data_IF_753323588818
#
_entry.id   IF_753323588818
#
_cell.length_a   1.000
_cell.length_b   1.000
_cell.length_c   1.000
_cell.angle_alpha   90.00
_cell.angle_beta   90.00
_cell.angle_gamma   90.00
#
_symmetry.space_group_name_H-M   'P 1'
#
loop_
_entity.id
_entity.type
_entity.pdbx_description
1 polymer ?
#
# COMPACT_ATOMS: atom_id res chain seq x y z
N UNK A 1 23.27 13.53 -12.73
CA UNK A 1 22.62 13.98 -11.37
C UNK A 1 21.09 14.48 -11.66
N UNK A 2 20.94 15.23 -13.07
CA UNK A 2 19.79 16.22 -12.54
C UNK A 2 18.96 14.76 -12.73
N UNK A 3 18.65 14.12 -13.38
CA UNK A 3 17.76 12.93 -13.67
C UNK A 3 17.28 12.04 -11.84
N UNK A 4 18.35 12.33 -10.89
CA UNK A 4 18.19 12.00 -9.72
C UNK A 4 17.71 12.97 -8.51
N UNK A 5 17.40 14.24 -9.08
CA UNK A 5 17.18 15.64 -8.34
C UNK A 5 18.41 16.05 -7.45
N UNK A 6 19.07 15.60 -8.29
CA UNK A 6 20.52 16.56 -7.45
C UNK A 6 21.27 17.49 -8.20
N UNK A 7 21.27 18.80 -7.76
CA UNK A 7 21.91 19.92 -8.12
C UNK A 7 23.06 19.82 -8.73
N UNK A 8 23.50 20.27 -9.57
CA UNK A 8 24.42 20.25 -10.71
C UNK A 8 24.92 21.23 -10.41
N UNK A 9 26.53 21.42 -10.08
CA UNK A 9 27.09 22.84 -9.92
C UNK A 9 28.35 22.92 -11.43
N UNK A 10 28.14 23.23 -12.58
CA UNK A 10 28.93 23.51 -13.77
C UNK A 10 30.35 23.57 -13.35
N UNK A 11 31.60 23.84 -14.14
CA UNK A 11 32.84 24.35 -13.65
C UNK A 11 32.66 25.92 -14.02
N UNK A 12 31.80 26.78 -14.61
CA UNK A 12 31.57 28.01 -14.67
C UNK A 12 31.12 28.14 -13.19
N UNK A 13 30.53 27.88 -11.69
CA UNK A 13 30.42 27.93 -10.59
C UNK A 13 28.65 28.01 -10.39
N UNK A 14 27.83 28.31 -12.39
CA UNK A 14 26.43 28.11 -11.91
C UNK A 14 26.10 26.57 -11.50
N UNK A 15 24.64 27.03 -10.59
CA UNK A 15 24.46 25.75 -9.79
C UNK A 15 22.80 25.75 -10.99
N UNK A 16 22.41 24.77 -11.77
CA UNK A 16 21.35 23.72 -12.73
C UNK A 16 20.81 23.19 -11.45
N UNK A 17 19.76 23.67 -11.31
CA UNK A 17 18.67 23.11 -10.43
C UNK A 17 17.89 21.70 -10.83
N UNK A 18 17.86 21.20 -10.05
CA UNK A 18 17.25 19.83 -10.97
C UNK A 18 15.42 20.05 -11.51
N UNK A 19 14.69 19.66 -12.41
CA UNK A 19 13.35 20.36 -12.58
C UNK A 19 12.36 19.29 -12.01
N UNK A 20 13.02 18.66 -11.22
CA UNK A 20 11.38 17.49 -10.48
C UNK A 20 12.57 17.08 -8.98
N UNK A 21 12.10 17.15 -8.04
CA UNK A 21 12.84 16.37 -7.04
C UNK A 21 12.67 14.80 -6.89
N UNK A 22 13.18 14.11 -7.34
CA UNK A 22 12.94 12.56 -7.78
C UNK A 22 13.44 11.67 -6.72
N UNK A 23 14.10 12.74 -5.86
CA UNK A 23 14.39 11.82 -4.60
C UNK A 23 13.72 11.93 -3.24
N UNK A 24 12.76 13.06 -3.40
CA UNK A 24 11.47 13.37 -2.26
C UNK A 24 10.53 12.35 -2.92
N UNK A 25 10.26 12.05 -4.42
CA UNK A 25 9.16 11.33 -4.64
C UNK A 25 9.66 9.87 -4.43
N UNK A 26 10.92 9.30 -4.40
CA UNK A 26 11.11 8.09 -3.86
C UNK A 26 10.99 7.80 -2.32
N UNK A 27 11.33 8.84 -1.51
CA UNK A 27 11.12 8.74 -0.25
C UNK A 27 9.80 9.10 -0.01
N UNK A 28 8.76 9.27 -0.47
CA UNK A 28 7.09 9.98 -0.36
C UNK A 28 6.86 8.61 -0.88
N UNK A 29 7.33 7.79 -2.06
CA UNK A 29 6.78 6.48 -2.36
C UNK A 29 7.14 5.31 -1.06
N UNK A 30 8.49 5.34 -1.01
CA UNK A 30 8.63 4.52 0.08
C UNK A 30 8.24 4.45 1.39
N UNK A 31 7.58 5.77 1.87
CA UNK A 31 7.28 5.34 3.24
C UNK A 31 5.62 5.73 3.28
N UNK A 32 4.96 5.79 1.73
CA UNK A 32 3.41 5.70 1.51
C UNK A 32 3.23 4.02 1.72
N UNK A 33 4.26 3.17 0.81
CA UNK A 33 4.42 1.81 0.63
C UNK A 33 4.43 1.16 1.99
N UNK A 34 5.84 1.73 2.81
CA UNK A 34 6.10 1.03 4.14
C UNK A 34 4.81 1.29 4.89
N UNK A 35 3.96 2.24 5.31
CA UNK A 35 2.59 2.05 5.97
C UNK A 35 1.47 1.61 5.80
N UNK A 36 1.19 1.56 4.52
CA UNK A 36 -0.08 1.10 3.55
C UNK A 36 0.49 -0.58 3.49
N UNK A 37 1.51 -1.10 3.21
CA UNK A 37 1.80 -2.43 3.51
C UNK A 37 1.84 -3.22 4.84
N UNK A 38 2.45 -2.21 5.81
CA UNK A 38 1.91 -2.61 7.54
C UNK A 38 0.73 -2.74 8.00
N UNK A 39 -0.14 -1.72 7.35
CA UNK A 39 -1.22 -1.55 7.88
C UNK A 39 -1.93 -2.91 7.34
N UNK A 40 -2.01 -3.16 5.62
CA UNK A 40 -2.42 -4.14 5.02
C UNK A 40 -2.05 -5.77 5.66
N UNK A 41 -1.34 -5.64 6.50
CA UNK A 41 -0.71 -7.01 6.64
C UNK A 41 -1.46 -6.93 8.18
N UNK A 42 -1.42 -5.91 8.94
CA UNK A 42 -2.52 -6.36 10.01
C UNK A 42 -3.55 -6.51 10.32
N UNK A 43 -4.45 -5.71 9.49
CA UNK A 43 -5.94 -5.66 9.24
C UNK A 43 -6.04 -7.04 8.45
N UNK A 44 -5.30 -7.46 7.37
CA UNK A 44 -5.47 -8.78 6.96
C UNK A 44 -5.20 -10.09 7.64
N UNK A 45 -3.96 -9.83 8.46
CA UNK A 45 -4.07 -11.10 9.65
C UNK A 45 -4.98 -11.28 10.60
N UNK A 46 -5.40 -10.01 10.76
CA UNK A 46 -6.38 -10.15 12.21
C UNK A 46 -7.70 -10.55 11.73
N UNK A 47 -8.10 -9.81 10.57
CA UNK A 47 -9.17 -10.50 9.85
C UNK A 47 -9.22 -11.59 9.49
N UNK A 48 -8.10 -11.97 8.83
CA UNK A 48 -8.03 -13.43 8.43
C UNK A 48 -8.25 -14.40 9.67
N UNK A 49 -7.48 -14.00 10.60
CA UNK A 49 -7.79 -15.04 11.64
C UNK A 49 -9.13 -15.26 12.37
N UNK A 50 -10.09 -14.19 12.27
CA UNK A 50 -11.18 -14.07 12.49
C UNK A 50 -12.11 -14.90 11.73
N UNK A 51 -11.96 -14.92 10.21
CA UNK A 51 -12.48 -15.56 8.96
C UNK A 51 -12.29 -17.22 9.43
N UNK A 52 -11.16 -17.68 9.67
CA UNK A 52 -10.21 -19.08 10.06
C UNK A 52 -10.92 -19.80 11.37
N UNK A 53 -10.96 -19.07 12.04
CA UNK A 53 -10.77 -19.94 13.48
C UNK A 53 -12.30 -19.12 13.85
N UNK A 54 -12.61 -17.92 14.14
CA UNK A 54 -13.62 -17.76 14.82
C UNK A 54 -14.95 -17.87 13.91
N UNK A 55 -16.05 -18.83 15.13
CA UNK A 55 -17.63 -19.10 14.01
C UNK A 55 -18.91 -17.98 14.73
N UNK A 56 -18.83 -17.31 13.38
CA UNK A 56 -20.22 -16.06 13.79
C UNK A 56 -20.76 -16.08 12.29
N UNK A 57 -21.92 -15.76 11.68
CA UNK A 57 -23.13 -15.70 11.36
C UNK A 57 -22.39 -14.76 9.94
N UNK A 58 -22.75 -14.95 8.69
CA UNK A 58 -22.51 -14.19 7.58
C UNK A 58 -21.35 -14.64 7.27
N UNK A 59 -19.92 -15.03 7.68
CA UNK A 59 -19.04 -15.51 7.39
C UNK A 59 -18.55 -15.48 5.63
N UNK A 60 -19.41 -16.57 5.49
CA UNK A 60 -19.19 -16.53 3.80
C UNK A 60 -19.77 -15.52 2.68
N UNK A 61 -20.39 -15.20 3.14
CA UNK A 61 -21.59 -13.93 2.18
C UNK A 61 -20.58 -12.89 2.23
N UNK A 62 -20.03 -12.17 3.44
CA UNK A 62 -18.62 -11.15 3.88
C UNK A 62 -17.65 -11.49 2.66
N UNK A 63 -16.61 -12.59 2.92
CA UNK A 63 -15.66 -13.17 2.26
C UNK A 63 -15.77 -13.01 0.68
N UNK A 64 -17.20 -13.54 0.15
CA UNK A 64 -17.44 -13.45 -1.19
C UNK A 64 -18.05 -12.03 -1.91
N UNK A 65 -18.37 -11.43 -0.84
CA UNK A 65 -19.03 -9.57 -0.95
C UNK A 65 -17.26 -9.00 -1.44
N UNK A 66 -16.33 -9.46 -0.47
CA UNK A 66 -15.20 -8.78 -0.26
C UNK A 66 -14.41 -8.43 -1.82
N UNK A 67 -14.95 -9.92 -2.30
CA UNK A 67 -13.74 -10.91 -3.38
C UNK A 67 -15.00 -10.04 -5.10
N UNK A 68 -16.00 -10.23 -4.41
CA UNK A 68 -16.91 -9.39 -5.81
C UNK A 68 -16.73 -7.37 -5.93
N UNK A 69 -16.58 -7.10 -4.83
CA UNK A 69 -16.12 -5.78 -4.67
C UNK A 69 -14.53 -5.23 -5.43
N UNK A 70 -13.89 -5.97 -5.25
CA UNK A 70 -12.50 -6.24 -5.84
C UNK A 70 -12.21 -6.23 -7.39
N UNK A 71 -13.21 -7.09 -7.94
CA UNK A 71 -13.62 -7.50 -9.24
C UNK A 71 -14.05 -5.95 -10.19
N UNK A 72 -14.56 -4.96 -8.77
CA UNK A 72 -15.19 -3.30 -9.57
C UNK A 72 -13.78 -3.22 -10.34
N UNK A 73 -13.72 -2.43 -11.71
CA UNK A 73 -12.59 -1.49 -11.96
C UNK A 73 -12.22 -0.36 -10.92
N UNK A 74 -10.84 -0.25 -10.05
CA UNK A 74 -11.04 0.68 -10.02
C UNK A 74 -10.26 1.82 -10.03
N UNK A 75 -10.37 2.07 -11.32
CA UNK A 75 -10.56 3.15 -12.56
C UNK A 75 -12.06 4.46 -11.75
N UNK A 76 -12.97 3.46 -11.98
CA UNK A 76 -14.47 3.75 -12.25
C UNK A 76 -14.82 4.15 -10.54
N UNK A 77 -13.68 4.18 -9.45
CA UNK A 77 -14.11 4.52 -8.32
C UNK A 77 -12.95 5.69 -7.75
N UNK A 78 -12.60 6.06 -8.85
CA UNK A 78 -11.71 7.42 -8.26
C UNK A 78 -12.14 8.49 -8.57
N UNK A 79 -13.34 8.84 -9.10
CA UNK A 79 -14.19 10.26 -8.32
C UNK A 79 -14.49 10.14 -7.28
N UNK A 80 -15.42 8.88 -6.83
CA UNK A 80 -15.89 8.98 -5.82
C UNK A 80 -14.94 8.64 -4.46
N UNK A 81 -14.02 8.62 -4.68
CA UNK A 81 -12.35 8.48 -3.65
C UNK A 81 -12.23 9.62 -3.69
N UNK A 82 -12.06 10.35 -4.87
CA UNK A 82 -11.36 11.67 -4.75
C UNK A 82 -12.59 13.23 -3.78
N UNK A 83 -13.99 12.65 -4.43
CA UNK A 83 -15.20 13.19 -3.48
C UNK A 83 -15.08 13.19 -1.96
N UNK A 84 -14.63 11.57 -1.69
CA UNK A 84 -14.79 11.08 -0.21
C UNK A 84 -13.45 11.84 0.38
N UNK A 85 -12.42 12.19 -0.10
CA UNK A 85 -11.11 12.52 0.60
C UNK A 85 -11.29 13.82 0.90
N UNK A 86 -12.06 14.56 -0.12
CA UNK A 86 -11.95 16.29 -0.08
C UNK A 86 -13.21 16.39 1.24
N UNK A 87 -14.25 15.92 1.38
CA UNK A 87 -15.16 15.88 2.25
C UNK A 87 -14.22 15.29 3.63
N UNK A 88 -13.46 14.23 3.51
CA UNK A 88 -12.50 14.54 4.87
C UNK A 88 -11.72 15.15 5.29
N UNK A 89 -11.32 15.92 4.02
CA UNK A 89 -10.79 16.59 4.38
C UNK A 89 -10.37 18.36 5.22
N UNK A 90 -12.02 18.19 4.90
CA UNK A 90 -12.68 19.21 5.74
C UNK A 90 -12.71 19.33 7.57
N UNK A 91 -12.81 17.86 7.82
CA UNK A 91 -13.02 17.86 8.81
C UNK A 91 -11.48 17.00 10.03
N UNK A 92 -10.91 16.39 8.68
CA UNK A 92 -10.02 15.71 9.26
C UNK A 92 -8.25 16.01 8.29
N UNK A 93 -7.82 16.92 8.67
CA UNK A 93 -6.79 17.46 7.85
C UNK A 93 -5.18 16.53 7.22
N UNK A 94 -4.98 15.54 7.87
CA UNK A 94 -4.68 14.75 7.07
C UNK A 94 -4.69 13.64 6.50
N UNK A 95 -6.16 13.51 6.61
CA UNK A 95 -6.88 12.65 5.44
C UNK A 95 -7.88 13.28 3.97
N UNK A 96 -7.09 14.84 4.13
CA UNK A 96 -7.82 15.28 2.99
C UNK A 96 -7.28 15.23 1.31
N UNK A 97 -7.40 15.74 0.49
CA UNK A 97 -6.73 15.53 -0.27
C UNK A 97 -5.51 16.40 -0.85
N UNK A 98 -4.63 16.08 -1.32
CA UNK A 98 -3.08 16.48 -1.18
C UNK A 98 -2.18 15.74 0.13
N UNK A 99 -2.64 14.99 0.92
CA UNK A 99 -2.05 14.20 1.57
C UNK A 99 -1.54 13.11 1.47
N UNK A 100 -0.59 12.16 2.45
CA UNK A 100 -0.44 11.13 2.08
C UNK A 100 -1.22 10.36 2.63
N UNK A 101 -2.08 10.32 3.70
CA UNK A 101 -2.26 9.79 4.83
C UNK A 101 -3.57 9.32 4.16
N UNK A 102 -3.87 10.27 3.15
CA UNK A 102 -5.30 10.20 2.26
C UNK A 102 -5.14 9.31 1.08
N UNK A 103 -3.81 8.76 0.76
CA UNK A 103 -3.25 7.30 -0.49
C UNK A 103 -3.12 6.72 0.17
N UNK A 104 -2.54 6.81 2.07
CA UNK A 104 -2.85 5.20 2.95
C UNK A 104 -3.90 4.70 2.58
N UNK A 105 -4.62 5.61 3.23
CA UNK A 105 -6.63 5.02 3.48
C UNK A 105 -6.88 4.33 2.47
N UNK A 106 -6.95 4.99 1.27
CA UNK A 106 -7.56 4.82 0.07
C UNK A 106 -6.65 3.40 -0.28
N UNK A 107 -5.52 3.22 0.23
CA UNK A 107 -4.95 1.80 -0.22
C UNK A 107 -5.34 0.30 0.10
N UNK A 108 -6.19 0.86 1.83
CA UNK A 108 -6.41 -0.28 2.27
C UNK A 108 -7.54 -1.07 1.36
N UNK A 109 -8.52 -0.60 0.27
CA UNK A 109 -9.01 -1.02 -0.55
C UNK A 109 -9.02 -2.37 -0.36
N UNK A 110 -7.41 -2.50 -1.30
CA UNK A 110 -7.14 -4.04 -1.82
C UNK A 110 -6.93 -5.16 -1.05
N UNK A 111 -7.68 -4.26 0.14
CA UNK A 111 -7.11 -6.11 1.02
C UNK A 111 -7.62 -7.31 1.42
N UNK A 112 -8.76 -7.12 0.60
CA UNK A 112 -9.60 -8.27 0.80
C UNK A 112 -8.72 -9.45 -0.23
N UNK A 113 -7.86 -9.86 -0.99
CA UNK A 113 -7.44 -10.94 -1.58
C UNK A 113 -5.98 -11.41 -0.62
N UNK A 114 -5.63 -10.44 0.55
CA UNK A 114 -4.40 -10.94 1.17
C UNK A 114 -5.31 -11.82 2.50
N UNK A 115 -6.82 -10.96 3.06
CA UNK A 115 -7.71 -12.43 3.75
C UNK A 115 -7.56 -13.14 3.32
N UNK A 116 -7.65 -13.27 2.21
CA UNK A 116 -8.16 -14.61 1.86
C UNK A 116 -7.02 -15.73 1.72
N UNK A 117 -5.96 -15.19 1.07
CA UNK A 117 -4.42 -15.79 1.08
C UNK A 117 -4.09 -16.15 2.79
N UNK A 118 -4.17 -15.09 4.14
CA UNK A 118 -3.34 -15.18 4.63
C UNK A 118 -4.09 -16.75 5.42
N UNK A 119 -6.03 -16.34 5.36
CA UNK A 119 -6.85 -16.97 5.60
C UNK A 119 -6.94 -18.74 5.03
N UNK A 120 -6.41 -18.92 4.38
CA UNK A 120 -6.27 -20.26 3.65
C UNK A 120 -5.38 -20.96 4.37
N UNK A 121 -4.20 -20.14 4.52
CA UNK A 121 -3.00 -20.60 5.23
C UNK A 121 -3.44 -20.60 6.46
N UNK A 122 -4.23 -19.97 7.20
CA UNK A 122 -4.13 -20.33 8.74
C UNK A 122 -5.15 -21.70 9.01
N UNK A 123 -5.83 -21.62 7.22
CA UNK A 123 -7.03 -23.24 7.79
C UNK A 123 -6.21 -24.41 7.51
N UNK A 124 -5.12 -24.18 6.69
CA UNK A 124 -4.13 -25.62 6.46
C UNK A 124 -3.50 -25.74 7.87
N UNK A 125 -3.50 -24.96 8.88
CA UNK A 125 -2.73 -25.36 9.86
C UNK A 125 -3.64 -26.13 10.98
N UNK A 126 -3.26 -27.00 11.54
CA UNK A 126 -3.79 -28.01 12.34
C UNK A 126 -4.64 -26.91 13.22
N UNK A 127 -5.84 -27.22 13.95
CA UNK A 127 -6.26 -26.58 15.16
C UNK A 127 -6.36 -26.71 16.34
N UNK A 128 -5.84 -28.51 16.44
CA UNK A 128 -5.16 -28.79 17.74
C UNK A 128 -4.19 -28.46 18.30
N UNK A 129 -3.13 -27.42 17.81
CA UNK A 129 -2.26 -26.41 18.50
C UNK A 129 -2.57 -25.75 19.07
N UNK A 130 -3.58 -25.16 18.89
CA UNK A 130 -4.73 -23.96 19.35
C UNK A 130 -5.66 -24.48 20.43
N UNK A 131 -5.90 -25.34 20.48
CA UNK A 131 -6.51 -26.12 21.51
C UNK A 131 -6.01 -26.96 22.05
N UNK A 132 -4.87 -27.21 22.50
CA UNK A 132 -4.17 -27.84 23.19
C UNK A 132 -3.44 -26.21 23.72
N UNK A 133 -2.84 -25.53 23.32
CA UNK A 133 -2.62 -24.56 24.37
C UNK A 133 -4.05 -23.97 25.23
N UNK A 134 -4.87 -23.75 24.46
CA UNK A 134 -6.53 -23.48 25.22
C UNK A 134 -6.36 -24.62 26.39
N UNK A 135 -6.31 -25.78 26.46
CA UNK A 135 -6.43 -26.87 27.49
C UNK A 135 -5.32 -26.37 28.63
N UNK A 136 -4.24 -25.97 28.65
CA UNK A 136 -2.72 -24.92 29.02
C UNK A 136 -3.00 -23.93 29.57
N UNK A 137 -4.75 -23.34 29.58
CA UNK A 137 -5.14 -22.10 29.99
C UNK A 137 -4.74 -21.01 29.33
N UNK A 138 -4.16 -21.29 27.48
CA UNK A 138 -4.18 -19.70 27.06
C UNK A 138 -5.66 -19.36 26.73
N UNK A 139 -5.39 -17.71 26.23
CA UNK A 139 -6.69 -17.50 25.78
C UNK A 139 -6.27 -17.10 24.35
N UNK A 140 -7.95 -17.13 23.45
CA UNK A 140 -7.74 -17.42 22.12
C UNK A 140 -6.64 -16.58 21.79
N UNK A 141 -6.56 -15.24 21.89
CA UNK A 141 -5.47 -14.23 21.56
C UNK A 141 -3.85 -14.85 21.96
N UNK A 142 -3.74 -15.42 22.92
CA UNK A 142 -2.29 -15.77 23.23
C UNK A 142 -2.31 -17.18 22.23
N UNK A 143 -3.39 -18.22 22.42
CA UNK A 143 -3.19 -19.49 21.19
C UNK A 143 -2.89 -18.53 19.83
N UNK A 144 -3.68 -17.66 19.46
CA UNK A 144 -3.27 -16.34 18.37
C UNK A 144 -1.98 -16.43 18.03
N UNK A 145 -1.57 -15.06 19.25
CA UNK A 145 -0.03 -14.33 18.67
C UNK A 145 1.22 -15.47 19.41
N UNK A 146 1.25 -16.15 19.78
CA UNK A 146 2.19 -17.00 20.65
C UNK A 146 2.32 -18.32 19.13
N UNK A 147 1.27 -18.87 18.51
CA UNK A 147 1.22 -20.09 18.11
C UNK A 147 1.12 -20.11 16.88
N UNK A 148 -0.26 -19.65 16.26
CA UNK A 148 -0.30 -19.22 15.14
C UNK A 148 0.56 -18.41 13.98
N UNK A 149 0.12 -17.21 15.30
CA UNK A 149 0.86 -16.02 14.21
C UNK A 149 2.97 -16.50 13.72
N UNK A 150 3.53 -16.95 14.96
CA UNK A 150 4.87 -17.03 14.29
C UNK A 150 4.52 -18.65 13.35
N UNK A 151 3.54 -19.40 13.55
CA UNK A 151 3.90 -20.14 12.05
C UNK A 151 3.99 -19.92 11.04
N UNK A 152 3.37 -18.93 10.60
CA UNK A 152 2.47 -18.17 9.67
C UNK A 152 3.68 -17.00 9.55
N UNK A 153 4.44 -16.82 9.79
CA UNK A 153 5.52 -15.85 9.45
C UNK A 153 5.90 -15.85 8.03
N UNK A 154 6.22 -16.83 6.77
CA UNK A 154 6.82 -17.40 5.85
C UNK A 154 5.64 -16.60 4.88
N UNK A 155 4.33 -17.20 4.98
CA UNK A 155 3.05 -16.31 4.36
C UNK A 155 3.11 -14.40 4.77
N UNK A 156 3.15 -14.52 5.86
CA UNK A 156 3.02 -12.84 6.39
C UNK A 156 3.91 -12.28 5.34
N UNK A 157 5.25 -12.94 5.47
CA UNK A 157 6.45 -11.95 4.66
C UNK A 157 5.97 -11.74 3.11
N UNK A 158 5.27 -12.94 2.74
CA UNK A 158 5.14 -12.93 1.12
C UNK A 158 3.89 -11.68 1.00
N UNK A 159 2.74 -11.69 1.92
CA UNK A 159 1.87 -10.89 1.57
C UNK A 159 2.34 -9.64 1.89
N UNK A 160 3.06 -9.42 2.48
CA UNK A 160 3.72 -8.08 3.03
C UNK A 160 4.46 -7.41 1.85
N UNK A 161 5.57 -8.43 1.10
CA UNK A 161 6.04 -8.17 0.58
C UNK A 161 5.17 -7.46 -1.02
N UNK A 162 4.32 -8.51 -1.29
CA UNK A 162 3.15 -8.40 -2.45
C UNK A 162 2.27 -7.21 -2.24
N UNK A 163 1.72 -6.55 -0.57
CA UNK A 163 1.57 -5.59 -0.42
C UNK A 163 2.33 -4.34 -0.60
N UNK A 164 3.53 -4.26 -0.58
CA UNK A 164 4.72 -3.78 -0.58
C UNK A 164 4.91 -3.09 -2.03
N UNK A 165 5.28 -4.23 -2.99
CA UNK A 165 5.45 -3.95 -4.71
C UNK A 165 4.37 -2.92 -4.92
N UNK A 166 2.99 -3.60 -4.88
CA UNK A 166 1.54 -3.02 -5.45
C UNK A 166 1.58 -1.55 -4.73
N UNK A 167 1.68 -1.16 -3.47
CA UNK A 167 1.35 0.39 -2.81
C UNK A 167 2.92 1.25 -3.03
N UNK A 168 4.20 0.48 -3.55
CA UNK A 168 5.46 1.36 -4.36
C UNK A 168 4.88 1.99 -5.70
N UNK A 169 4.21 0.82 -6.74
CA UNK A 169 3.59 1.49 -8.25
C UNK A 169 3.06 1.38 -8.68
N UNK A 170 1.92 1.35 -7.30
CA UNK A 170 0.40 2.54 -7.26
C UNK A 170 0.60 3.80 -7.62
N UNK A 171 -0.21 3.79 -9.10
CA UNK A 171 -0.61 5.24 -9.61
C UNK A 171 -1.83 5.89 -10.15
N UNK A 172 -3.05 4.98 -10.21
CA UNK A 172 -4.07 5.59 -10.03
C UNK A 172 -4.87 6.24 -8.68
N UNK A 173 -4.91 5.66 -7.70
CA UNK A 173 -4.81 6.64 -6.49
C UNK A 173 -4.06 7.78 -6.15
N UNK A 174 -2.66 7.87 -6.31
CA UNK A 174 -2.11 8.44 -6.27
C UNK A 174 -2.31 9.52 -7.04
N UNK A 175 -2.19 9.34 -8.38
CA UNK A 175 -2.65 10.74 -9.53
C UNK A 175 -3.80 11.81 -9.27
N UNK A 176 -5.00 10.98 -8.47
CA UNK A 176 -5.96 11.40 -8.07
C UNK A 176 -5.64 12.85 -6.92
N UNK A 177 -5.19 11.76 -5.90
CA UNK A 177 -5.06 12.77 -4.68
C UNK A 177 -3.69 13.25 -4.44
N UNK A 178 -3.12 13.36 -5.47
CA UNK A 178 -1.81 14.16 -4.77
C UNK A 178 -1.52 15.32 -5.65
N UNK A 179 -1.49 16.64 -5.41
CA UNK A 179 -1.68 17.62 -6.62
C UNK A 179 0.26 18.75 -6.76
N UNK A 180 0.68 18.40 -5.16
CA UNK A 180 1.67 19.17 -4.94
C UNK A 180 2.80 18.79 -5.37
N UNK A 181 3.83 18.90 -6.28
CA UNK A 181 5.04 18.65 -6.69
C UNK A 181 5.78 17.82 -5.62
N UNK A 182 6.10 18.38 -4.52
CA UNK A 182 7.03 17.82 -3.69
C UNK A 182 6.26 16.40 -2.53
N UNK A 183 4.79 16.53 -2.91
CA UNK A 183 3.84 15.26 -2.43
C UNK A 183 3.82 14.21 -3.25
N UNK A 184 4.06 14.74 -4.07
CA UNK A 184 3.93 13.62 -5.16
C UNK A 184 4.44 12.51 -4.98
N UNK A 185 3.91 10.94 -5.52
CA UNK A 185 5.18 9.13 -5.26
C UNK A 185 6.24 9.43 -6.84
N UNK A 186 6.56 8.37 -6.41
CA UNK A 186 7.14 8.24 -8.02
C UNK A 186 7.09 7.89 -9.44
N UNK A 187 5.97 6.96 -8.99
CA UNK A 187 5.08 6.69 -9.80
C UNK A 187 4.73 7.65 -10.90
N UNK A 188 3.87 8.83 -10.07
CA UNK A 188 3.22 10.02 -10.40
C UNK A 188 3.73 11.01 -11.27
N UNK A 189 5.08 11.26 -10.25
CA UNK A 189 6.21 11.95 -10.62
C UNK A 189 7.25 11.89 -12.03
N UNK A 190 6.82 10.19 -12.10
CA UNK A 190 7.47 9.92 -13.55
C UNK A 190 6.71 10.43 -14.70
N UNK A 191 6.07 10.99 -14.54
CA UNK A 191 4.68 11.34 -15.71
C UNK A 191 5.05 12.27 -16.18
N UNK A 192 5.84 13.58 -15.23
CA UNK A 192 5.80 14.30 -15.69
C UNK A 192 6.86 14.47 -16.40
N UNK A 193 7.70 13.55 -16.82
CA UNK A 193 9.37 13.92 -17.71
C UNK A 193 8.48 13.90 -19.00
N UNK A 194 7.19 13.10 -19.10
CA UNK A 194 6.43 12.90 -20.25
C UNK A 194 5.17 14.14 -21.21
N UNK A 195 5.80 15.35 -20.63
CA UNK A 195 4.65 16.71 -20.44
C UNK A 195 5.47 17.30 -21.89
N UNK A 196 4.14 17.51 -22.36
CA UNK A 196 3.98 18.75 -23.14
C UNK A 196 5.97 18.79 -24.35
N UNK A 197 5.50 18.31 -25.59
CA UNK A 197 6.94 18.81 -26.49
C UNK A 197 8.05 18.80 -26.11
N UNK A 198 8.54 18.18 -24.83
CA UNK A 198 9.79 17.54 -25.00
C UNK A 198 9.97 16.22 -24.08
N UNK A 199 10.15 15.29 -24.42
CA UNK A 199 9.56 13.85 -23.76
C UNK A 199 11.09 13.41 -23.38
N UNK A 200 11.44 13.48 -22.05
CA UNK A 200 12.59 13.20 -21.62
C UNK A 200 12.55 11.66 -21.18
N UNK A 201 12.48 10.85 -22.58
CA UNK A 201 12.86 9.59 -22.03
C UNK A 201 13.49 9.08 -21.23
N UNK A 202 15.14 9.41 -21.08
CA UNK A 202 16.15 8.84 -20.47
C UNK A 202 15.81 9.17 -19.14
N UNK A 203 15.25 10.26 -18.54
CA UNK A 203 14.80 10.45 -17.59
C UNK A 203 13.80 10.04 -16.97
N UNK A 204 12.79 9.89 -17.69
CA UNK A 204 12.00 8.16 -17.58
C UNK A 204 11.92 7.38 -17.40
N UNK A 205 13.15 7.02 -18.15
CA UNK A 205 13.11 5.27 -17.54
C UNK A 205 14.22 5.22 -16.57
N UNK A 206 15.25 6.28 -15.73
CA UNK A 206 15.77 6.23 -14.77
C UNK A 206 14.63 6.71 -13.87
N UNK A 207 13.77 7.12 -14.02
CA UNK A 207 12.92 7.12 -12.70
C UNK A 207 11.95 5.51 -12.63
N UNK A 208 11.70 4.91 -14.11
CA UNK A 208 10.89 3.68 -14.28
C UNK A 208 11.91 2.44 -13.38
N UNK A 209 13.67 2.66 -13.45
CA UNK A 209 14.05 1.66 -13.33
C UNK A 209 14.44 1.64 -11.35
N UNK A 210 14.21 3.12 -11.20
CA UNK A 210 14.10 3.07 -9.67
C UNK A 210 13.03 3.05 -8.99
N UNK A 211 11.99 3.41 -9.82
CA UNK A 211 10.43 2.44 -9.22
C UNK A 211 11.05 0.77 -9.00
N UNK A 212 11.58 -0.02 -9.92
CA UNK A 212 11.25 -1.38 -9.34
C UNK A 212 12.75 -1.82 -8.38
N UNK A 213 13.74 -0.60 -7.94
CA UNK A 213 14.89 -1.25 -7.07
C UNK A 213 14.07 -1.55 -5.43
N UNK A 214 13.04 -1.30 -5.39
CA UNK A 214 12.52 -1.64 -3.91
C UNK A 214 12.21 -3.08 -3.65
#
# INVERSE_FOLDING_TARGET
SLALGIPYVHENGEVSNPPFPVLTWLWNSMKIALISSLLILMLSTTSAYAFARLRFGGKSPILKGMLIFQMFPPVLTLVAIYALFDQLGEHISWLGVNTHGAVIIASLGGMALHIWTIKGYFESIDGSLEEAAIVDGATTWQAFVHILLPMSVPILAVVFILAFITSVTEYPIASVLLMDVDKLTLSVGAQQYLYDQNYLWGDFAAAAVLSGLP
#
